data_IF_911399568073
#
_entry.id   IF_911399568073
#
_cell.length_a   1.000
_cell.length_b   1.000
_cell.length_c   1.000
_cell.angle_alpha   90.00
_cell.angle_beta   90.00
_cell.angle_gamma   90.00
#
_symmetry.space_group_name_H-M   'P 1'
#
loop_
_entity.id
_entity.type
_entity.pdbx_description
1 polymer ?
#
# COMPACT_ATOMS: atom_id res chain seq x y z
N UNK A 1 15.54 -0.21 12.55
CA UNK A 1 15.87 -0.39 10.61
C UNK A 1 16.93 -1.30 11.11
N UNK A 2 17.89 -1.12 11.74
CA UNK A 2 19.35 -1.64 11.74
C UNK A 2 19.13 -3.13 12.29
N UNK A 3 18.01 -3.75 13.27
CA UNK A 3 17.97 -4.58 13.92
C UNK A 3 17.29 -5.67 12.49
N UNK A 4 16.52 -5.20 11.90
CA UNK A 4 16.02 -5.81 10.56
C UNK A 4 17.08 -6.10 9.35
N UNK A 5 17.44 -5.26 9.20
CA UNK A 5 18.43 -5.02 8.06
C UNK A 5 19.53 -6.20 8.19
N UNK A 6 20.18 -6.14 9.62
CA UNK A 6 21.22 -6.86 10.18
C UNK A 6 21.32 -8.49 9.75
N UNK A 7 19.89 -9.10 10.14
CA UNK A 7 19.91 -10.30 10.19
C UNK A 7 20.25 -10.94 8.69
N UNK A 8 21.01 -12.28 8.59
CA UNK A 8 21.26 -12.76 7.83
C UNK A 8 20.39 -12.93 6.54
N UNK A 9 18.97 -13.48 6.59
CA UNK A 9 18.27 -12.91 5.44
C UNK A 9 17.93 -12.22 4.72
N UNK A 10 17.78 -10.83 5.71
CA UNK A 10 17.70 -9.31 4.90
C UNK A 10 18.72 -8.54 4.52
N UNK A 11 19.81 -9.29 4.81
CA UNK A 11 21.19 -9.20 4.01
C UNK A 11 20.90 -9.46 2.43
N UNK A 12 20.77 -10.66 2.48
CA UNK A 12 20.56 -11.67 1.35
C UNK A 12 19.84 -10.98 0.29
N UNK A 13 18.42 -10.88 0.60
CA UNK A 13 17.49 -10.06 -0.09
C UNK A 13 18.14 -8.87 -0.34
N UNK A 14 18.03 -8.04 0.42
CA UNK A 14 19.14 -6.35 -0.08
C UNK A 14 20.17 -6.81 -1.22
N UNK A 15 20.70 -7.57 -1.02
CA UNK A 15 21.54 -7.74 -2.38
C UNK A 15 20.97 -8.25 -3.38
N UNK A 16 20.44 -9.49 -3.65
CA UNK A 16 19.35 -9.49 -4.77
C UNK A 16 18.87 -8.59 -5.83
N UNK A 17 18.60 -7.78 -4.99
CA UNK A 17 17.53 -6.20 -5.29
C UNK A 17 18.04 -5.59 -5.75
N UNK A 18 19.67 -5.08 -4.97
CA UNK A 18 20.53 -3.98 -4.95
C UNK A 18 20.73 -3.34 -5.91
N UNK A 19 21.09 -4.34 -7.20
CA UNK A 19 21.68 -4.04 -8.84
C UNK A 19 19.63 -4.17 -9.53
N UNK A 20 18.71 -4.58 -9.18
CA UNK A 20 17.87 -4.65 -10.06
C UNK A 20 17.27 -3.27 -10.49
N UNK A 21 16.63 -3.71 -11.95
CA UNK A 21 16.29 -2.24 -12.36
C UNK A 21 14.32 -2.78 -11.98
N UNK A 22 13.61 -1.57 -11.87
CA UNK A 22 12.57 -1.75 -12.07
C UNK A 22 11.80 -1.82 -13.71
N UNK A 23 10.99 -2.87 -13.91
CA UNK A 23 10.40 -2.77 -14.99
C UNK A 23 9.41 -1.89 -15.09
N UNK A 24 9.83 -1.02 -16.20
CA UNK A 24 8.70 0.41 -16.53
C UNK A 24 7.38 -0.34 -17.48
N UNK A 25 7.05 -0.98 -16.64
CA UNK A 25 5.26 -1.51 -16.72
C UNK A 25 4.34 -0.44 -16.45
N UNK A 26 3.88 0.89 -17.16
CA UNK A 26 2.67 1.37 -16.57
C UNK A 26 1.81 1.26 -16.22
N UNK A 27 1.05 1.59 -15.36
CA UNK A 27 -0.31 1.48 -14.70
C UNK A 27 -1.82 1.50 -15.44
N UNK A 28 -1.83 0.43 -16.30
CA UNK A 28 -2.64 0.35 -16.78
C UNK A 28 -3.93 0.99 -16.71
N UNK A 29 -4.79 1.69 -17.42
CA UNK A 29 -5.86 2.37 -16.85
C UNK A 29 -7.15 1.29 -16.41
N UNK A 30 -7.21 0.09 -17.71
CA UNK A 30 -7.74 -1.13 -16.62
C UNK A 30 -7.37 -1.70 -15.65
N UNK A 31 -5.79 -1.56 -14.98
CA UNK A 31 -5.94 -2.27 -14.02
C UNK A 31 -6.88 -2.12 -12.52
N UNK A 32 -6.76 -3.28 -11.80
CA UNK A 32 -7.75 -3.50 -10.40
C UNK A 32 -7.49 -2.05 -9.47
N UNK A 33 -8.15 -1.75 -9.21
CA UNK A 33 -8.31 -1.13 -7.72
C UNK A 33 -8.82 -2.29 -6.74
N UNK A 34 -7.61 -2.65 -5.87
CA UNK A 34 -7.87 -3.60 -4.94
C UNK A 34 -8.19 -2.99 -3.52
N UNK A 35 -9.42 -3.08 -3.13
CA UNK A 35 -10.19 -2.88 -1.90
C UNK A 35 -10.11 -4.01 -0.84
N UNK A 36 -9.67 -4.60 0.40
CA UNK A 36 -9.57 -5.24 1.24
C UNK A 36 -10.79 -5.04 2.68
N UNK A 37 -11.83 -5.80 2.42
CA UNK A 37 -12.73 -6.02 3.47
C UNK A 37 -12.85 -7.60 4.01
N UNK A 38 -12.24 -8.05 5.17
CA UNK A 38 -11.87 -9.48 5.57
C UNK A 38 -13.41 -9.61 5.46
N UNK A 39 -14.36 -9.48 6.51
CA UNK A 39 -15.59 -9.84 6.87
C UNK A 39 -16.87 -9.60 5.79
N UNK A 40 -16.71 -9.30 4.17
CA UNK A 40 -17.34 -8.99 3.08
C UNK A 40 -18.22 -8.00 3.29
N UNK A 41 -18.74 -7.58 2.19
CA UNK A 41 -19.42 -6.30 1.85
C UNK A 41 -20.53 -6.31 2.54
N UNK A 42 -21.66 -7.04 2.59
CA UNK A 42 -22.68 -7.13 4.11
C UNK A 42 -22.42 -7.08 5.65
N UNK A 43 -20.99 -6.96 5.96
CA UNK A 43 -20.12 -6.60 7.03
C UNK A 43 -19.47 -5.16 7.09
N UNK A 44 -19.65 -4.83 6.18
CA UNK A 44 -19.14 -3.41 6.07
C UNK A 44 -19.86 -1.80 6.95
N UNK A 45 -19.23 -1.45 8.11
CA UNK A 45 -19.71 -0.41 8.61
C UNK A 45 -19.91 0.87 7.70
N UNK A 46 -20.65 1.63 7.87
CA UNK A 46 -21.50 2.64 7.04
C UNK A 46 -20.50 3.47 6.51
N UNK A 47 -19.18 4.11 7.16
CA UNK A 47 -18.34 4.95 6.81
C UNK A 47 -17.52 3.71 5.61
N UNK A 48 -17.17 2.31 5.90
CA UNK A 48 -16.79 1.50 5.11
C UNK A 48 -16.95 1.22 3.36
N UNK A 49 -18.65 1.53 3.76
CA UNK A 49 -19.85 1.49 2.66
C UNK A 49 -19.45 2.70 1.67
N UNK A 50 -19.21 3.75 2.61
CA UNK A 50 -19.35 5.15 1.79
C UNK A 50 -18.13 5.54 1.26
N UNK A 51 -17.13 4.77 1.72
CA UNK A 51 -15.86 4.71 1.26
C UNK A 51 -15.44 3.67 -0.01
N UNK A 52 -16.32 2.38 0.00
CA UNK A 52 -16.36 1.68 -0.77
C UNK A 52 -17.18 1.79 -2.69
N UNK A 53 -18.14 2.74 -2.02
CA UNK A 53 -19.24 3.21 -3.07
C UNK A 53 -18.39 4.27 -3.64
N UNK A 54 -17.55 5.41 -2.84
CA UNK A 54 -17.03 6.41 -3.68
C UNK A 54 -15.55 5.80 -4.82
N UNK A 55 -14.99 4.61 -4.17
CA UNK A 55 -13.90 4.23 -5.22
C UNK A 55 -14.90 3.92 -6.11
N UNK A 56 -15.88 2.95 -6.22
CA UNK A 56 -16.85 2.65 -7.51
C UNK A 56 -17.04 3.78 -8.62
N UNK A 57 -17.43 4.96 -7.92
CA UNK A 57 -17.80 5.81 -8.19
C UNK A 57 -17.05 6.34 -9.17
N UNK A 58 -15.64 6.57 -8.63
CA UNK A 58 -14.43 7.33 -9.18
C UNK A 58 -13.04 6.35 -9.62
N UNK A 59 -13.88 5.20 -10.19
CA UNK A 59 -12.83 4.24 -10.47
C UNK A 59 -12.97 4.34 -12.48
N UNK A 60 -13.33 5.51 -12.82
CA UNK A 60 -13.08 5.25 -14.12
C UNK A 60 -13.30 4.17 -14.74
N UNK A 61 -12.43 3.62 -15.72
CA UNK A 61 -12.54 2.08 -16.36
C UNK A 61 -11.67 0.99 -15.62
N UNK A 62 -11.44 0.94 -14.20
CA UNK A 62 -10.63 0.31 -13.14
C UNK A 62 -11.92 -0.38 -12.56
N UNK A 63 -11.57 -1.72 -12.72
CA UNK A 63 -12.40 -2.71 -11.97
C UNK A 63 -12.13 -2.45 -10.60
N UNK A 64 -13.25 -2.43 -9.72
CA UNK A 64 -12.91 -2.33 -8.08
C UNK A 64 -12.89 -3.86 -7.34
N UNK A 65 -12.16 -4.61 -7.19
CA UNK A 65 -12.24 -5.81 -6.68
C UNK A 65 -11.97 -5.34 -4.96
N UNK A 66 -12.97 -6.36 -4.52
CA UNK A 66 -13.09 -6.60 -3.06
C UNK A 66 -12.59 -7.69 -2.76
N UNK A 67 -11.36 -7.76 -1.64
CA UNK A 67 -10.72 -8.75 -1.23
C UNK A 67 -11.16 -9.06 0.04
N UNK A 68 -12.18 -10.46 0.27
CA UNK A 68 -12.60 -10.82 1.14
C UNK A 68 -11.86 -11.96 1.86
N UNK A 69 -12.06 -13.00 3.12
CA UNK A 69 -12.07 -14.07 3.50
C UNK A 69 -12.04 -15.37 2.43
N UNK A 70 -13.22 -15.29 1.50
CA UNK A 70 -13.85 -16.07 1.13
C UNK A 70 -12.94 -16.30 -0.35
N UNK A 71 -12.68 -15.10 -0.70
CA UNK A 71 -12.26 -14.91 -2.49
C UNK A 71 -10.80 -15.03 -2.30
N UNK A 72 -10.05 -13.91 -1.45
CA UNK A 72 -8.25 -13.86 -1.49
C UNK A 72 -7.64 -14.91 -2.23
N UNK A 73 -7.98 -16.13 -2.44
CA UNK A 73 -7.51 -17.32 -2.69
C UNK A 73 -7.21 -17.21 -4.54
N UNK A 74 -8.51 -16.63 -4.96
CA UNK A 74 -8.97 -16.30 -6.24
C UNK A 74 -7.86 -15.66 -6.80
N UNK A 75 -6.81 -14.68 -6.12
CA UNK A 75 -6.30 -13.48 -6.05
C UNK A 75 -4.88 -13.44 -6.11
N UNK A 76 -4.68 -14.08 -4.47
CA UNK A 76 -3.19 -13.84 -4.29
C UNK A 76 -3.02 -15.62 -3.65
N UNK A 77 -2.07 -15.84 -3.44
CA UNK A 77 -1.27 -17.36 -2.93
C UNK A 77 -0.32 -16.64 -1.89
N UNK A 78 -1.00 -17.24 -0.30
CA UNK A 78 -0.09 -17.19 0.61
C UNK A 78 0.82 -18.33 1.22
N UNK A 79 1.80 -18.56 1.68
CA UNK A 79 2.80 -19.58 2.11
C UNK A 79 1.80 -19.84 2.96
N UNK A 80 1.70 -21.35 3.38
CA UNK A 80 1.29 -22.09 4.56
C UNK A 80 1.12 -21.48 5.59
N UNK A 81 2.77 -21.23 6.21
CA UNK A 81 2.54 -21.08 7.49
C UNK A 81 2.77 -19.76 7.84
N UNK A 82 2.13 -18.66 6.81
CA UNK A 82 1.46 -17.59 7.01
C UNK A 82 0.31 -17.43 7.48
N UNK A 83 -0.07 -18.49 6.64
CA UNK A 83 -1.83 -18.58 7.21
C UNK A 83 -1.78 -19.06 8.57
N UNK A 84 -1.18 -20.34 8.91
CA UNK A 84 -0.94 -20.81 10.01
C UNK A 84 -1.10 -19.98 11.49
N UNK A 85 0.06 -18.89 11.12
CA UNK A 85 0.24 -17.63 12.34
C UNK A 85 -1.15 -17.01 12.09
N UNK A 86 -1.58 -16.88 11.05
CA UNK A 86 -2.95 -15.47 10.74
C UNK A 86 -4.11 -16.35 12.03
N UNK A 87 -4.28 -17.70 11.69
CA UNK A 87 -5.25 -18.74 12.40
C UNK A 87 -4.53 -18.65 13.98
N UNK A 88 -3.31 -18.82 14.24
CA UNK A 88 -2.93 -19.10 15.71
C UNK A 88 -3.10 -17.32 16.27
N UNK A 89 -3.63 -16.53 15.89
CA UNK A 89 -3.29 -14.86 16.13
C UNK A 89 -2.11 -14.57 16.51
N UNK A 90 -0.82 -15.19 15.72
CA UNK A 90 0.37 -14.47 15.82
C UNK A 90 0.59 -13.55 14.83
N UNK A 91 -0.05 -13.20 13.73
CA UNK A 91 -0.40 -12.41 12.61
C UNK A 91 -1.64 -12.19 12.82
N UNK A 92 -1.69 -10.15 12.93
CA UNK A 92 -3.29 -9.91 13.03
C UNK A 92 -3.44 -9.64 11.76
N UNK A 93 -5.12 -9.45 11.60
CA UNK A 93 -5.50 -9.50 10.07
C UNK A 93 -5.27 -8.10 9.42
N UNK A 94 -4.80 -6.94 9.99
CA UNK A 94 -4.00 -5.95 9.86
C UNK A 94 -2.43 -5.90 8.85
N UNK A 95 -1.80 -6.76 9.63
CA UNK A 95 -0.15 -7.01 8.98
C UNK A 95 -0.57 -8.62 8.03
N UNK A 96 -1.78 -9.16 7.75
CA UNK A 96 -2.17 -9.71 7.05
C UNK A 96 -2.55 -9.10 5.96
N UNK A 97 -3.07 -7.87 5.97
CA UNK A 97 -3.67 -7.31 4.80
C UNK A 97 -2.38 -6.40 4.60
N UNK A 98 -1.14 -6.30 5.14
CA UNK A 98 -0.23 -5.77 4.33
C UNK A 98 0.61 -7.09 3.44
N UNK A 99 0.58 -7.63 3.81
CA UNK A 99 1.25 -9.04 2.72
C UNK A 99 0.28 -9.37 1.93
N UNK A 100 -1.21 -9.33 1.81
CA UNK A 100 -2.01 -9.57 1.14
C UNK A 100 -1.79 -8.18 0.14
N UNK A 101 -1.78 -7.13 0.32
CA UNK A 101 -1.79 -5.86 -0.61
C UNK A 101 -0.41 -5.98 -1.14
N UNK A 102 0.80 -6.38 -1.11
CA UNK A 102 1.82 -6.44 -1.63
C UNK A 102 1.82 -7.73 -2.31
N UNK A 103 1.45 -9.40 -2.37
CA UNK A 103 1.04 -10.10 -3.18
C UNK A 103 0.33 -9.62 -4.30
N UNK A 104 -0.92 -9.26 -4.13
CA UNK A 104 -2.03 -8.58 -5.19
C UNK A 104 -1.22 -7.74 -6.08
N UNK A 105 -0.01 -6.56 -5.90
CA UNK A 105 0.71 -6.00 -6.19
C UNK A 105 1.56 -6.63 -7.13
N UNK A 106 2.02 -7.64 -6.71
CA UNK A 106 3.36 -8.17 -7.31
C UNK A 106 2.90 -8.41 -8.19
N UNK A 107 1.45 -9.90 -7.70
CA UNK A 107 1.34 -10.81 -8.79
C UNK A 107 0.14 -10.02 -10.13
N UNK A 108 -0.34 -9.25 -10.17
CA UNK A 108 -1.50 -8.26 -10.85
C UNK A 108 -0.90 -6.53 -11.10
N UNK A 109 -0.27 -5.91 -10.28
CA UNK A 109 -0.58 -4.80 -10.74
C UNK A 109 -1.37 -4.32 -9.70
N UNK A 110 -1.69 -2.86 -10.59
CA UNK A 110 -2.62 -2.04 -10.11
C UNK A 110 -2.93 -1.13 -8.75
N UNK A 111 -3.79 -0.42 -8.20
CA UNK A 111 -4.06 0.04 -7.51
C UNK A 111 -4.46 -0.31 -6.10
N UNK A 112 -3.67 -0.45 -4.74
CA UNK A 112 -3.99 -1.12 -3.34
C UNK A 112 -4.84 0.07 -2.83
N UNK A 113 -6.19 0.66 -2.39
CA UNK A 113 -6.39 1.54 -1.32
C UNK A 113 -7.23 1.11 -0.12
N UNK A 114 -6.91 1.55 0.63
CA UNK A 114 -7.19 1.27 2.51
C UNK A 114 -9.25 1.80 2.01
N UNK A 115 -9.32 0.21 2.62
CA UNK A 115 -11.39 0.33 3.02
C UNK A 115 -11.65 1.86 3.83
N UNK A 116 -11.08 2.35 4.15
CA UNK A 116 -11.18 3.81 4.77
C UNK A 116 -11.25 5.31 3.70
N UNK A 117 -10.70 4.73 2.91
CA UNK A 117 -10.48 5.89 1.15
C UNK A 117 -11.34 6.38 0.86
N UNK A 118 -12.27 7.73 1.34
CA UNK A 118 -12.92 8.57 0.32
C UNK A 118 -12.13 8.73 -1.00
N UNK A 119 -12.33 8.62 -2.04
CA UNK A 119 -12.19 9.14 -3.24
C UNK A 119 -13.07 10.54 -3.55
N UNK A 120 -12.26 11.26 -3.60
CA UNK A 120 -13.34 12.52 -3.88
C UNK A 120 -13.03 13.09 -5.68
N UNK A 121 -12.34 12.61 -6.48
CA UNK A 121 -11.93 12.68 -7.59
C UNK A 121 -11.48 11.05 -8.36
N UNK A 122 -11.83 11.26 -9.95
CA UNK A 122 -11.43 10.22 -10.65
C UNK A 122 -9.95 9.68 -10.37
N UNK A 123 -9.28 8.52 -10.15
CA UNK A 123 -8.26 8.12 -10.19
C UNK A 123 -7.07 8.35 -11.35
N UNK A 124 -7.80 8.21 -12.26
CA UNK A 124 -7.24 9.13 -13.36
C UNK A 124 -6.40 10.36 -12.95
N UNK A 125 -7.18 11.18 -12.70
CA UNK A 125 -7.19 12.50 -12.59
C UNK A 125 -5.86 12.57 -11.38
N UNK A 126 -6.11 11.60 -10.27
CA UNK A 126 -4.82 11.32 -8.87
C UNK A 126 -3.08 11.23 -9.48
N UNK A 127 -3.14 10.48 -10.73
CA UNK A 127 -1.67 10.07 -11.54
C UNK A 127 -1.62 10.34 -13.02
N UNK A 128 -0.11 10.00 -13.08
CA UNK A 128 -0.13 10.66 -14.66
C UNK A 128 0.04 9.30 -15.34
N UNK A 129 -0.97 9.09 -16.54
CA UNK A 129 -1.08 7.99 -17.24
C UNK A 129 0.11 7.68 -17.49
N UNK A 130 1.37 7.63 -17.30
CA UNK A 130 2.75 7.52 -18.01
C UNK A 130 3.60 6.93 -16.61
N UNK A 131 3.20 6.75 -15.61
CA UNK A 131 3.43 6.00 -14.51
C UNK A 131 3.70 4.94 -13.93
N UNK A 132 5.06 4.00 -13.90
CA UNK A 132 4.66 3.04 -13.44
C UNK A 132 4.64 2.89 -11.54
N UNK A 133 4.43 3.52 -11.18
CA UNK A 133 4.91 3.90 -9.57
C UNK A 133 4.12 5.05 -8.89
N UNK A 134 3.02 4.81 -7.96
CA UNK A 134 2.30 6.07 -7.50
C UNK A 134 2.26 5.87 -5.98
N UNK A 135 2.53 6.40 -4.84
CA UNK A 135 2.04 6.72 -3.70
C UNK A 135 1.52 8.11 -3.50
N UNK A 136 0.94 8.32 -2.55
CA UNK A 136 0.87 9.95 -1.69
C UNK A 136 2.36 9.75 -1.06
N UNK A 137 2.58 10.93 -1.69
CA UNK A 137 3.76 11.88 -1.21
C UNK A 137 3.76 13.83 -0.81
N UNK A 138 3.34 13.74 0.33
CA UNK A 138 3.37 15.08 0.84
C UNK A 138 4.96 15.36 2.03
N UNK A 139 4.43 17.38 1.59
CA UNK A 139 5.45 18.07 2.38
C UNK A 139 5.89 17.93 3.93
N UNK A 140 4.67 17.15 4.60
CA UNK A 140 4.66 17.86 5.74
C UNK A 140 5.99 16.65 6.44
N UNK A 141 6.52 17.10 7.30
CA UNK A 141 8.25 16.74 7.96
C UNK A 141 7.31 16.18 9.12
N UNK A 142 7.05 14.63 8.74
CA UNK A 142 6.55 13.67 9.78
C UNK A 142 7.70 12.89 10.32
N UNK A 143 7.15 12.51 11.72
CA UNK A 143 8.29 11.86 12.78
C UNK A 143 8.18 10.54 12.32
N UNK A 144 7.68 10.23 11.50
CA UNK A 144 7.86 8.69 10.97
C UNK A 144 8.75 8.25 9.92
N UNK A 145 9.11 6.65 10.12
CA UNK A 145 10.04 6.61 9.31
C UNK A 145 10.07 6.72 7.61
N UNK A 146 8.45 7.35 6.88
CA UNK A 146 8.50 7.60 5.57
C UNK A 146 8.89 8.97 5.16
N UNK A 147 9.11 9.70 6.36
CA UNK A 147 9.18 11.06 6.13
C UNK A 147 8.39 12.22 5.28
N UNK A 148 7.39 11.57 4.80
CA UNK A 148 6.37 12.10 3.86
C UNK A 148 6.46 11.93 2.09
N UNK A 149 7.44 10.64 1.91
CA UNK A 149 7.77 10.43 0.73
C UNK A 149 6.98 9.33 0.74
N UNK A 150 6.49 8.30 1.54
CA UNK A 150 5.27 7.83 1.25
C UNK A 150 4.21 6.76 2.20
N UNK A 151 3.33 6.77 1.14
CA UNK A 151 1.94 6.23 2.45
C UNK A 151 1.62 4.62 1.91
N UNK A 152 1.56 4.23 3.00
CA UNK A 152 0.79 2.75 2.80
C UNK A 152 -0.65 2.62 2.49
N UNK A 153 -1.67 3.21 2.65
CA UNK A 153 -2.50 2.77 2.42
C UNK A 153 -3.19 3.33 0.98
N UNK A 154 -2.43 4.47 -0.10
CA UNK A 154 -2.44 4.04 -1.70
C UNK A 154 -1.02 3.73 -1.74
N UNK A 155 -1.35 2.73 -2.89
CA UNK A 155 -0.80 2.77 -3.43
C UNK A 155 -0.61 1.88 -4.31
N UNK A 156 -0.03 2.48 -5.92
CA UNK A 156 -0.02 2.01 -7.19
C UNK A 156 1.17 1.62 -8.09
N UNK A 157 0.93 0.33 -8.46
CA UNK A 157 1.87 0.03 -9.38
C UNK A 157 1.35 -1.02 -10.67
N UNK A 158 2.72 -0.83 -11.40
CA UNK A 158 2.53 -1.51 -12.96
C UNK A 158 3.37 -3.26 -12.53
N UNK A 159 2.61 -4.04 -12.68
CA UNK A 159 2.85 -5.65 -12.52
C UNK A 159 4.49 -6.01 -12.34
N UNK A 160 5.24 -5.73 -13.35
CA UNK A 160 6.70 -5.74 -13.08
C UNK A 160 7.88 -4.88 -11.75
N UNK A 161 7.01 -4.41 -11.34
CA UNK A 161 7.42 -3.44 -9.97
C UNK A 161 8.38 -4.31 -9.55
N UNK A 162 9.59 -3.93 -9.14
CA UNK A 162 10.15 -4.37 -7.83
C UNK A 162 10.28 -4.46 -6.21
N UNK A 163 9.62 -2.94 -6.22
CA UNK A 163 9.08 -3.11 -5.04
C UNK A 163 7.77 -4.09 -4.40
N UNK A 164 7.11 -4.68 -4.90
CA UNK A 164 5.94 -5.31 -4.00
C UNK A 164 7.00 -6.70 -3.74
N UNK A 165 7.90 -7.14 -4.75
CA UNK A 165 8.65 -8.32 -4.98
C UNK A 165 9.62 -8.32 -3.68
N UNK A 166 10.24 -7.06 -3.56
CA UNK A 166 11.57 -7.20 -2.28
C UNK A 166 10.53 -7.25 -1.15
N UNK A 167 9.26 -6.31 -1.18
CA UNK A 167 8.95 -6.67 0.13
C UNK A 167 8.43 -7.61 0.89
N UNK A 168 7.89 -8.42 -0.08
CA UNK A 168 7.25 -9.78 0.01
C UNK A 168 7.89 -11.00 0.44
N UNK A 169 9.11 -10.70 0.04
CA UNK A 169 10.68 -11.15 0.21
C UNK A 169 11.43 -11.35 1.82
N UNK A 170 10.82 -9.92 2.23
CA UNK A 170 11.10 -9.20 3.47
C UNK A 170 10.35 -9.57 4.40
N UNK A 171 9.18 -9.80 4.05
CA UNK A 171 7.94 -9.86 4.97
C UNK A 171 7.89 -11.80 5.25
N UNK A 172 8.24 -12.24 4.24
CA UNK A 172 8.37 -13.92 4.51
C UNK A 172 9.26 -13.82 4.98
N UNK A 173 10.44 -13.44 4.82
CA UNK A 173 11.90 -14.11 5.70
C UNK A 173 11.39 -13.35 7.20
N UNK A 174 11.04 -12.53 7.38
CA UNK A 174 10.75 -12.01 8.92
C UNK A 174 9.94 -12.87 9.55
N UNK A 175 8.79 -13.66 9.04
CA UNK A 175 8.01 -14.33 9.41
C UNK A 175 8.33 -15.88 9.57
N UNK A 176 8.96 -16.56 8.86
CA UNK A 176 9.55 -17.39 8.99
C UNK A 176 10.20 -17.77 10.61
N UNK A 177 10.86 -16.59 10.98
CA UNK A 177 11.72 -16.40 12.32
C UNK A 177 11.13 -16.15 13.34
N UNK A 178 10.05 -15.64 13.18
CA UNK A 178 9.47 -14.76 14.18
C UNK A 178 8.18 -14.85 14.35
N UNK A 179 7.67 -14.66 15.87
CA UNK A 179 5.88 -15.27 16.27
C UNK A 179 5.32 -13.67 16.56
N UNK A 180 6.02 -12.83 16.92
CA UNK A 180 5.18 -11.57 16.64
C UNK A 180 5.98 -10.24 16.08
N UNK A 181 5.07 -9.52 15.18
CA UNK A 181 5.95 -8.37 15.16
C UNK A 181 6.92 -7.31 15.88
N UNK A 182 7.78 -6.67 15.11
CA UNK A 182 8.38 -5.70 16.15
C UNK A 182 8.23 -4.23 16.06
N UNK A 183 7.33 -4.17 15.79
CA UNK A 183 6.34 -2.55 15.55
C UNK A 183 5.80 -2.59 14.55
N UNK A 184 4.45 -1.86 15.02
CA UNK A 184 2.83 -1.27 14.08
C UNK A 184 3.37 -0.59 12.64
N UNK A 185 4.79 0.01 12.61
CA UNK A 185 5.08 0.37 11.48
C UNK A 185 6.01 -0.21 10.41
N UNK A 186 5.61 -1.72 10.79
CA UNK A 186 6.76 -2.73 9.93
C UNK A 186 7.23 -2.18 8.49
N UNK A 187 6.02 -2.35 8.18
CA UNK A 187 5.63 -1.71 6.56
C UNK A 187 6.44 -1.08 6.29
N UNK A 188 6.43 -0.03 6.35
CA UNK A 188 7.09 1.60 6.61
C UNK A 188 8.59 1.27 6.37
N UNK A 189 8.96 0.28 7.49
CA UNK A 189 10.69 0.02 7.72
C UNK A 189 11.24 -0.93 6.69
N UNK A 190 10.41 -1.52 6.28
CA UNK A 190 10.41 -2.51 4.99
C UNK A 190 10.81 -1.60 3.75
N UNK A 191 10.10 -0.53 3.18
CA UNK A 191 9.78 0.37 1.78
C UNK A 191 11.41 1.37 2.81
N UNK A 192 11.26 2.05 3.87
CA UNK A 192 12.46 2.36 3.75
C UNK A 192 14.16 1.80 3.97
N UNK A 193 14.09 0.25 4.28
CA UNK A 193 15.22 -0.38 3.78
C UNK A 193 15.73 -0.36 2.26
N UNK A 194 13.72 -1.04 1.80
CA UNK A 194 14.24 -0.96 0.05
C UNK A 194 14.67 0.71 -0.55
N UNK A 195 14.37 1.65 -0.12
CA UNK A 195 14.49 3.04 -0.57
C UNK A 195 15.85 3.28 -0.12
N UNK A 196 16.38 2.58 0.81
CA UNK A 196 17.98 3.28 1.71
C UNK A 196 18.95 2.43 0.60
N UNK A 197 18.15 1.48 0.40
CA UNK A 197 19.43 0.07 -0.02
C UNK A 197 19.46 -0.20 -1.87
N UNK A 198 18.33 0.05 -2.37
CA UNK A 198 18.07 -0.26 -3.78
C UNK A 198 18.00 1.16 -4.11
N UNK A 199 18.67 1.73 -5.34
CA UNK A 199 18.72 3.05 -6.44
C UNK A 199 17.57 2.88 -7.03
N UNK A 200 17.14 1.93 -7.43
CA UNK A 200 16.03 1.87 -8.42
C UNK A 200 14.81 2.21 -7.92
N UNK A 201 14.73 1.81 -6.13
CA UNK A 201 13.51 2.88 -5.94
C UNK A 201 13.68 3.89 -5.19
N UNK A 202 14.61 3.93 -4.72
CA UNK A 202 14.84 5.77 -4.11
C UNK A 202 14.61 6.33 -5.09
N UNK A 203 14.91 5.84 -6.85
CA UNK A 203 14.38 6.77 -7.78
C UNK A 203 13.14 6.84 -8.71
N UNK A 204 12.77 5.58 -8.14
CA UNK A 204 10.91 5.53 -8.13
C UNK A 204 10.55 6.50 -7.39
N UNK A 205 10.58 6.30 -6.15
CA UNK A 205 9.87 7.22 -4.93
C UNK A 205 9.90 7.97 -5.15
N UNK A 206 11.30 8.84 -5.02
CA UNK A 206 11.42 10.32 -5.48
C UNK A 206 11.06 10.87 -7.00
N UNK A 207 10.80 10.13 -7.93
CA UNK A 207 10.06 10.73 -8.67
C UNK A 207 8.56 10.63 -9.12
N UNK A 208 7.93 10.56 -7.59
CA UNK A 208 6.42 10.71 -7.47
C UNK A 208 6.19 12.41 -7.23
N UNK A 209 5.03 13.19 -7.60
CA UNK A 209 5.15 14.00 -7.42
C UNK A 209 4.91 14.93 -6.17
N UNK A 210 5.14 15.73 -5.49
CA UNK A 210 4.97 15.98 -4.63
C UNK A 210 3.10 16.51 -4.69
N UNK A 211 2.34 15.87 -3.22
CA UNK A 211 1.06 16.51 -3.27
C UNK A 211 0.74 17.33 -1.96
N UNK A 212 -0.10 18.41 -1.91
CA UNK A 212 -0.38 19.35 -1.21
C UNK A 212 -1.60 18.52 -0.11
N UNK A 213 -1.06 17.51 0.52
CA UNK A 213 -2.10 17.16 1.66
C UNK A 213 -2.46 18.14 2.81
N UNK A 214 -1.99 19.39 2.62
CA UNK A 214 -1.30 20.54 3.23
C UNK A 214 -3.16 21.01 4.23
N UNK A 215 -4.05 20.65 3.99
CA UNK A 215 -5.62 20.83 4.08
C UNK A 215 -5.98 19.83 5.23
N UNK A 216 -6.04 18.58 5.06
CA UNK A 216 -6.67 17.49 5.64
C UNK A 216 -6.09 17.71 7.14
N UNK A 217 -5.12 17.74 7.90
CA UNK A 217 -5.23 18.12 9.33
C UNK A 217 -5.68 19.37 9.76
N UNK A 218 -6.04 20.35 9.15
CA UNK A 218 -6.84 21.44 9.41
C UNK A 218 -8.01 21.19 9.19
N UNK A 219 -8.64 20.39 8.29
CA UNK A 219 -10.31 20.72 8.25
C UNK A 219 -10.80 19.45 9.38
N UNK A 220 -9.75 18.12 10.18
CA UNK A 220 -10.22 16.90 10.79
C UNK A 220 -10.56 17.43 12.10
N UNK A 221 -10.27 19.37 12.52
CA UNK A 221 -10.87 19.69 13.44
C UNK A 221 -11.68 20.86 13.64
N UNK A 222 -12.29 21.18 12.10
CA UNK A 222 -13.36 21.88 12.01
C UNK A 222 -14.97 21.82 11.85
N UNK A 223 -15.53 22.23 12.75
CA UNK A 223 -17.00 21.85 12.53
C UNK A 223 -17.33 21.81 10.84
N UNK A 224 -18.36 20.68 10.61
CA UNK A 224 -18.62 20.16 9.15
C UNK A 224 -19.52 21.03 8.32
N UNK A 225 -19.59 22.54 7.89
CA UNK A 225 -19.97 23.28 7.33
C UNK A 225 -19.43 23.36 5.96
N UNK A 226 -20.10 24.60 4.95
CA UNK A 226 -19.58 24.83 3.84
C UNK A 226 -17.97 25.59 3.56
N UNK A 227 -17.94 26.10 4.78
CA UNK A 227 -16.33 26.62 4.82
C UNK A 227 -15.41 25.75 4.96
N UNK A 228 -15.79 24.73 5.31
CA UNK A 228 -14.81 23.73 5.29
C UNK A 228 -14.66 22.37 4.37
N UNK A 229 -15.57 22.48 3.79
CA UNK A 229 -15.87 21.73 2.68
C UNK A 229 -15.30 22.47 1.25
N UNK A 230 -14.94 23.43 1.66
CA UNK A 230 -14.15 24.45 0.32
C UNK A 230 -13.08 24.79 0.75
N UNK A 231 -12.49 24.76 2.13
CA UNK A 231 -11.30 24.31 2.18
C UNK A 231 -10.34 23.23 2.21
N UNK A 232 -11.29 21.74 2.23
CA UNK A 232 -11.36 20.65 1.82
C UNK A 232 -10.92 20.52 0.34
N UNK A 233 -11.81 21.14 -0.01
CA UNK A 233 -11.73 20.71 -2.10
C UNK A 233 -10.86 21.50 -2.57
N UNK A 234 -10.04 22.53 -1.98
CA UNK A 234 -9.23 23.87 -2.51
C UNK A 234 -7.53 22.74 -2.21
#
# INVERSE_FOLDING_TARGET
KTVISQKSGAKNIIKKYKEASTGKSPIDKTCPIWICWWQGEANMPDIVKVCYASAKHHAGQHPVILITEQNYQEYATMPDYILQKVKNHEISLTHFSDMLRINLLKEHGGIWADSTLLFTRDVDSIMNPDTDFYTCHHTAKNTNVANGKWTVFFIACGKDNILPAFLLDMFYSYWKNHQQIVTYLFFDYLVSIAYENIPAITEMVDSVPLQRISNLSKCLNMPFNEKSMEEFSA
#
